data_IF_446819702244
#
_entry.id   IF_446819702244
#
_cell.length_a   1.000
_cell.length_b   1.000
_cell.length_c   1.000
_cell.angle_alpha   90.00
_cell.angle_beta   90.00
_cell.angle_gamma   90.00
#
_symmetry.space_group_name_H-M   'P 1'
#
loop_
_entity.id
_entity.type
_entity.pdbx_description
1 polymer ?
#
# COMPACT_ATOMS: atom_id res chain seq x y z
N UNK A 1 -15.33 -13.29 -8.37
CA UNK A 1 -13.88 -12.59 -7.73
C UNK A 1 -13.09 -14.12 -6.92
N UNK A 2 -11.91 -14.23 -7.25
CA UNK A 2 -10.88 -15.14 -6.90
C UNK A 2 -10.59 -14.45 -5.35
N UNK A 3 -9.77 -15.54 -4.84
CA UNK A 3 -9.31 -15.05 -3.35
C UNK A 3 -8.44 -13.67 -3.01
N UNK A 4 -7.56 -13.92 -4.39
CA UNK A 4 -6.36 -12.68 -5.05
C UNK A 4 -7.33 -11.83 -5.02
N UNK A 5 -8.49 -11.32 -6.01
CA UNK A 5 -8.99 -10.04 -6.05
C UNK A 5 -9.48 -9.54 -4.89
N UNK A 6 -10.04 -9.94 -3.94
CA UNK A 6 -10.96 -9.76 -2.54
C UNK A 6 -9.84 -9.21 -1.39
N UNK A 7 -8.37 -9.84 -1.28
CA UNK A 7 -7.52 -9.30 -1.01
C UNK A 7 -6.55 -7.91 -1.38
N UNK A 8 -6.70 -8.02 -2.51
CA UNK A 8 -6.27 -6.88 -3.84
C UNK A 8 -7.19 -5.98 -2.86
N UNK A 9 -8.32 -5.75 -3.43
CA UNK A 9 -9.33 -5.41 -2.90
C UNK A 9 -9.37 -4.24 -1.28
N UNK A 10 -9.45 -5.26 -0.73
CA UNK A 10 -9.08 -4.79 1.24
C UNK A 10 -8.07 -3.94 1.08
N UNK A 11 -6.63 -4.62 0.33
CA UNK A 11 -5.68 -4.30 0.61
C UNK A 11 -5.78 -2.61 0.49
N UNK A 12 -6.20 -2.57 -1.05
CA UNK A 12 -6.73 -1.63 -1.82
C UNK A 12 -7.46 0.02 -1.06
N UNK A 13 -8.10 -0.29 -0.30
CA UNK A 13 -9.41 0.36 0.36
C UNK A 13 -8.45 1.03 1.96
N UNK A 14 -7.51 -0.08 2.53
CA UNK A 14 -6.68 0.48 3.13
C UNK A 14 -5.45 1.25 2.93
N UNK A 15 -5.10 1.00 1.66
CA UNK A 15 -3.92 2.17 1.09
C UNK A 15 -4.29 3.48 0.45
N UNK A 16 -5.52 3.29 0.48
CA UNK A 16 -6.28 4.72 0.15
C UNK A 16 -7.09 5.43 1.45
N UNK A 17 -7.54 4.61 2.41
CA UNK A 17 -7.58 5.55 3.32
C UNK A 17 -6.48 6.08 4.49
N UNK A 18 -4.93 5.17 4.58
CA UNK A 18 -3.84 5.29 4.93
C UNK A 18 -3.40 6.93 3.96
N UNK A 19 -3.07 7.00 2.54
CA UNK A 19 -2.22 7.87 1.87
C UNK A 19 -3.19 9.11 1.77
N UNK A 20 -4.68 8.72 2.57
CA UNK A 20 -5.60 10.00 3.01
C UNK A 20 -5.24 10.75 4.17
N UNK A 21 -5.43 10.25 5.04
CA UNK A 21 -5.10 10.45 6.35
C UNK A 21 -3.59 10.99 6.63
N UNK A 22 -2.70 10.74 6.14
CA UNK A 22 -1.10 11.11 6.31
C UNK A 22 -0.02 11.71 5.13
N UNK A 23 -0.79 11.50 3.59
CA UNK A 23 -0.39 12.29 2.46
C UNK A 23 -1.30 13.63 2.32
N UNK A 24 -2.52 13.24 2.09
CA UNK A 24 -3.79 13.78 1.94
C UNK A 24 -4.18 13.70 0.27
N UNK A 25 -5.25 13.85 -0.47
CA UNK A 25 -6.25 13.42 -0.95
C UNK A 25 -5.90 13.54 -2.78
N UNK A 26 -4.41 14.18 -2.93
CA UNK A 26 -3.77 13.92 -3.80
C UNK A 26 -2.50 13.12 -4.22
N UNK A 27 -2.78 12.66 -3.15
CA UNK A 27 -1.39 11.15 -3.06
C UNK A 27 -2.31 9.82 -4.56
N UNK A 28 -1.32 9.41 -5.29
CA UNK A 28 -1.75 8.52 -6.49
C UNK A 28 -1.15 7.66 -5.61
N UNK A 29 -2.07 6.19 -6.12
CA UNK A 29 -1.80 4.94 -5.43
C UNK A 29 -2.43 3.93 -6.56
N UNK A 30 -1.14 3.18 -7.13
CA UNK A 30 -1.76 2.37 -7.96
C UNK A 30 -1.11 0.85 -7.82
N UNK A 31 -1.61 0.01 -7.81
CA UNK A 31 -2.19 -1.48 -7.01
C UNK A 31 -2.09 -2.36 -8.29
N UNK A 32 -0.56 -2.93 -8.76
CA UNK A 32 -1.01 -3.70 -9.86
C UNK A 32 -0.65 -5.11 -9.30
N UNK A 33 -1.91 -6.05 -9.88
CA UNK A 33 -1.87 -8.02 -9.45
C UNK A 33 -1.07 -8.55 -10.44
N UNK A 34 -0.16 -9.49 -10.05
CA UNK A 34 0.87 -10.44 -10.93
C UNK A 34 0.23 -11.50 -10.28
N UNK A 35 0.54 -13.19 -11.22
CA UNK A 35 0.40 -13.98 -10.45
C UNK A 35 1.55 -14.64 -8.87
N UNK A 36 2.93 -13.34 -8.41
CA UNK A 36 3.96 -13.46 -7.64
C UNK A 36 3.18 -12.70 -6.24
N UNK A 37 2.71 -12.04 -6.55
CA UNK A 37 1.52 -10.44 -5.78
C UNK A 37 0.73 -9.87 -6.24
N UNK A 38 1.41 -8.33 -5.21
CA UNK A 38 0.70 -7.28 -5.50
C UNK A 38 2.35 -6.07 -5.54
N UNK A 39 2.03 -5.08 -6.84
CA UNK A 39 3.03 -3.82 -6.96
C UNK A 39 2.43 -2.81 -6.48
N UNK A 40 2.12 -2.07 -5.80
CA UNK A 40 2.07 -0.95 -4.93
C UNK A 40 2.98 0.03 -5.26
N UNK A 41 2.54 1.06 -6.25
CA UNK A 41 3.76 2.25 -6.76
C UNK A 41 2.86 4.04 -5.57
N UNK A 42 3.46 4.48 -4.70
CA UNK A 42 3.06 5.42 -4.25
C UNK A 42 3.56 6.89 -4.75
N UNK A 43 2.81 7.70 -5.52
CA UNK A 43 3.20 9.32 -5.79
C UNK A 43 2.76 10.26 -4.69
N UNK A 44 3.48 11.25 -4.23
CA UNK A 44 2.69 11.90 -3.39
C UNK A 44 4.17 13.69 -3.43
N UNK A 45 3.23 14.74 -3.57
CA UNK A 45 4.30 15.77 -3.38
C UNK A 45 5.15 15.81 -2.28
N UNK A 46 5.19 14.97 -1.32
CA UNK A 46 5.85 15.61 0.04
C UNK A 46 6.85 14.18 0.26
N UNK A 47 6.53 13.23 -0.73
CA UNK A 47 7.22 12.10 -0.55
C UNK A 47 8.24 11.61 -1.74
N UNK A 48 9.39 11.22 -1.87
CA UNK A 48 9.90 10.67 -2.92
C UNK A 48 9.27 9.16 -4.01
N UNK A 49 8.68 9.53 -4.95
CA UNK A 49 8.06 8.55 -5.14
C UNK A 49 8.31 7.22 -4.89
N UNK A 50 7.81 5.68 -4.79
CA UNK A 50 8.35 4.50 -4.29
C UNK A 50 7.24 3.50 -5.07
N UNK A 51 8.04 2.31 -4.92
CA UNK A 51 7.49 0.85 -5.05
C UNK A 51 7.30 -0.01 -4.26
N UNK A 52 6.47 -0.58 -3.82
CA UNK A 52 6.47 -1.24 -2.81
C UNK A 52 5.54 -3.07 -3.87
N UNK A 53 6.83 -4.09 -3.38
CA UNK A 53 6.59 -5.47 -4.26
C UNK A 53 5.87 -6.07 -2.95
N UNK A 54 4.79 -6.78 -3.00
CA UNK A 54 4.30 -7.69 -1.68
C UNK A 54 3.66 -8.84 -2.59
N UNK A 55 4.58 -10.50 -1.56
CA UNK A 55 3.67 -11.27 -2.25
C UNK A 55 2.50 -12.00 -1.68
N UNK A 56 1.59 -12.42 -2.48
CA UNK A 56 0.14 -13.23 -1.51
C UNK A 56 0.18 -13.14 0.13
N UNK A 57 1.23 -13.81 0.28
CA UNK A 57 1.34 -14.23 1.72
C UNK A 57 1.81 -13.09 2.53
N UNK A 58 2.54 -12.29 1.93
CA UNK A 58 2.36 -10.85 2.95
C UNK A 58 0.93 -10.09 2.73
N UNK A 59 0.52 -10.04 1.64
CA UNK A 59 -1.12 -8.95 1.41
C UNK A 59 -2.22 -9.61 2.12
N UNK A 60 -1.75 -11.11 2.83
CA UNK A 60 -3.07 -11.54 3.20
C UNK A 60 -3.03 -11.66 4.79
N UNK A 61 -1.45 -11.03 5.28
CA UNK A 61 -1.11 -11.34 6.93
C UNK A 61 -1.23 -9.60 6.66
N UNK A 62 -0.96 -8.75 6.21
CA UNK A 62 -1.35 -7.08 5.94
C UNK A 62 -2.74 -7.17 6.06
N UNK A 63 -3.96 -7.95 5.13
CA UNK A 63 -5.13 -7.51 5.55
C UNK A 63 -6.05 -8.29 6.50
N UNK A 64 -4.93 -9.15 6.85
CA UNK A 64 -5.65 -9.71 8.32
C UNK A 64 -5.09 -8.67 9.77
N UNK A 65 -3.77 -7.78 9.79
CA UNK A 65 -3.47 -7.20 10.57
C UNK A 65 -3.05 -5.98 10.07
N UNK A 66 -4.08 -4.65 10.58
CA UNK A 66 -4.17 -3.29 9.90
C UNK A 66 -3.63 -3.15 10.45
N UNK A 67 -2.27 -3.22 12.11
CA UNK A 67 -1.36 -2.20 12.85
C UNK A 67 -0.61 -2.54 12.38
N UNK A 68 0.23 -3.96 11.77
CA UNK A 68 0.90 -4.64 10.95
C UNK A 68 1.16 -3.66 9.33
N UNK A 69 -0.02 -3.53 8.79
CA UNK A 69 -0.05 -2.45 7.52
C UNK A 69 0.47 -1.12 7.93
N UNK A 70 -0.58 -0.55 8.93
CA UNK A 70 -0.23 0.69 9.55
C UNK A 70 1.19 1.15 9.68
N UNK A 71 2.38 -0.12 10.44
CA UNK A 71 3.69 0.32 10.39
C UNK A 71 4.25 0.30 9.47
N UNK A 72 3.91 -0.64 8.89
CA UNK A 72 4.58 -1.15 7.21
C UNK A 72 5.03 0.29 6.59
N UNK A 73 3.55 1.15 6.48
CA UNK A 73 3.33 2.18 5.44
C UNK A 73 3.73 3.16 6.13
N UNK A 74 3.99 3.49 7.24
CA UNK A 74 4.87 4.99 7.90
C UNK A 74 5.64 4.53 7.75
N UNK A 75 6.69 3.36 7.85
CA UNK A 75 7.73 3.35 7.71
C UNK A 75 8.46 3.63 6.55
N UNK A 76 8.22 3.23 5.40
CA UNK A 76 7.87 3.38 3.97
C UNK A 76 7.65 5.00 3.93
N UNK A 77 7.03 5.56 4.07
CA UNK A 77 6.37 7.34 3.84
C UNK A 77 8.34 7.73 5.12
N UNK A 78 8.58 7.52 5.74
CA UNK A 78 9.14 7.52 6.73
C UNK A 78 10.89 7.83 6.12
N UNK A 79 11.20 6.28 5.50
CA UNK A 79 12.39 6.36 4.17
C UNK A 79 12.12 7.31 3.23
N UNK A 80 10.64 7.41 2.36
CA UNK A 80 11.33 8.32 1.53
C UNK A 80 10.98 9.68 1.70
N UNK A 81 10.47 9.78 2.55
CA UNK A 81 9.85 11.43 3.05
C UNK A 81 11.14 12.83 2.19
N UNK A 82 10.79 13.56 1.67
CA UNK A 82 11.06 14.64 1.54
C UNK A 82 11.66 15.51 2.47
N UNK A 83 12.84 15.26 2.50
CA UNK A 83 13.36 16.68 3.59
C UNK A 83 13.19 18.40 3.40
#
# INVERSE_FOLDING_TARGET
MTTYQRLTASLRQSLELFAFFHLGSDARIDVNESESGVEISVAHSRVVPFDLSLCWAEVEDLVADPARFEALMLDQLTRYRRS
#
